data_IF_249227451628
#
_entry.id   IF_249227451628
#
_cell.length_a   1.000
_cell.length_b   1.000
_cell.length_c   1.000
_cell.angle_alpha   90.00
_cell.angle_beta   90.00
_cell.angle_gamma   90.00
#
_symmetry.space_group_name_H-M   'P 1'
#
loop_
_entity.id
_entity.type
_entity.pdbx_description
1 polymer ?
#
# COMPACT_ATOMS: atom_id res chain seq x y z
N UNK A 1 -14.35 14.37 26.37
CA UNK A 1 -13.53 13.97 25.60
C UNK A 1 -12.66 15.32 24.56
N UNK A 2 -11.88 15.59 24.58
CA UNK A 2 -10.88 16.52 23.59
C UNK A 2 -9.77 15.76 22.90
N UNK A 3 -9.39 17.03 22.27
CA UNK A 3 -7.74 16.27 21.29
C UNK A 3 -6.75 16.25 22.14
N UNK A 4 -6.39 17.40 23.32
CA UNK A 4 -5.40 17.57 23.77
C UNK A 4 -5.41 16.55 25.24
N UNK A 5 -6.64 15.96 25.70
CA UNK A 5 -6.50 15.27 26.50
C UNK A 5 -5.80 13.62 25.94
N UNK A 6 -6.04 13.55 24.78
CA UNK A 6 -5.94 12.16 23.68
C UNK A 6 -4.52 12.55 23.43
N UNK A 7 -3.98 13.55 23.32
CA UNK A 7 -2.33 13.65 22.88
C UNK A 7 -1.27 13.65 24.58
N UNK A 8 -1.98 14.06 25.63
CA UNK A 8 -1.63 13.81 26.68
C UNK A 8 -1.59 12.31 26.84
N UNK A 9 -2.57 11.63 26.83
CA UNK A 9 -2.94 10.25 27.29
C UNK A 9 -1.71 9.44 26.41
N UNK A 10 -1.59 9.87 25.25
CA UNK A 10 -0.76 9.24 23.77
C UNK A 10 1.04 9.16 24.37
N UNK A 11 0.98 10.84 24.85
CA UNK A 11 2.38 10.83 25.31
C UNK A 11 2.91 9.98 26.62
N UNK A 12 2.23 10.20 27.65
CA UNK A 12 2.43 9.39 28.57
C UNK A 12 2.33 7.84 28.49
N UNK A 13 1.49 7.00 27.66
CA UNK A 13 1.99 5.78 26.78
C UNK A 13 3.05 5.74 26.36
N UNK A 14 3.56 5.98 25.48
CA UNK A 14 4.72 6.14 24.74
C UNK A 14 5.88 6.82 25.99
N UNK A 15 6.05 7.73 26.36
CA UNK A 15 7.02 7.70 27.65
C UNK A 15 7.07 6.45 28.50
N UNK A 16 6.27 5.89 28.97
CA UNK A 16 6.28 4.94 30.58
C UNK A 16 5.84 5.75 31.42
N UNK A 17 5.85 7.02 31.28
CA UNK A 17 5.81 8.16 32.74
C UNK A 17 5.59 9.37 32.48
N UNK A 18 4.59 10.11 33.46
CA UNK A 18 3.86 10.91 33.20
C UNK A 18 5.15 12.11 33.50
N UNK A 19 5.88 11.95 33.83
CA UNK A 19 7.24 12.74 34.52
C UNK A 19 7.98 13.25 32.74
N UNK A 20 8.14 11.74 32.02
CA UNK A 20 8.79 12.02 31.04
C UNK A 20 8.10 12.32 30.05
N UNK A 21 6.37 12.35 30.04
CA UNK A 21 6.21 12.80 29.14
C UNK A 21 5.64 14.55 29.05
N UNK A 22 5.57 14.91 30.38
CA UNK A 22 5.73 16.48 30.35
C UNK A 22 6.85 16.90 29.97
N UNK A 23 8.25 16.17 30.12
CA UNK A 23 9.30 16.98 29.97
C UNK A 23 9.02 17.15 28.11
N UNK A 24 8.88 15.60 27.43
CA UNK A 24 8.79 15.84 26.14
C UNK A 24 7.70 16.73 25.26
N UNK A 25 6.57 16.93 26.26
CA UNK A 25 6.37 18.15 25.60
C UNK A 25 6.15 19.74 25.81
N UNK A 26 7.22 19.72 27.01
CA UNK A 26 8.13 21.18 27.48
C UNK A 26 7.07 21.63 28.48
N UNK A 27 6.12 21.10 28.89
CA UNK A 27 5.71 21.30 30.08
C UNK A 27 5.65 20.57 31.69
N UNK A 28 5.42 21.66 32.88
CA UNK A 28 5.28 20.93 34.00
C UNK A 28 4.23 19.27 34.06
N UNK A 29 4.88 18.70 34.72
CA UNK A 29 3.62 17.25 35.17
C UNK A 29 2.08 17.65 35.85
N UNK A 30 1.63 18.72 36.57
CA UNK A 30 0.37 18.76 37.01
C UNK A 30 -0.52 18.42 35.56
N UNK A 31 -0.40 19.60 35.05
CA UNK A 31 -1.31 19.86 33.70
C UNK A 31 -1.47 18.44 32.61
N UNK A 32 -0.38 17.45 32.34
CA UNK A 32 -0.72 16.43 32.26
C UNK A 32 -1.31 15.50 32.79
N UNK A 33 -0.63 15.54 33.99
CA UNK A 33 -1.46 14.19 35.03
C UNK A 33 -3.19 14.77 34.95
N UNK A 34 -3.30 15.85 35.02
CA UNK A 34 -4.53 16.69 35.20
C UNK A 34 -5.69 16.09 34.69
N UNK A 35 -5.14 16.31 33.15
CA UNK A 35 -5.97 16.42 31.66
C UNK A 35 -6.06 14.16 31.28
N UNK A 36 -5.01 13.72 32.39
CA UNK A 36 -5.80 12.20 31.66
C UNK A 36 -6.39 12.05 33.40
N UNK A 37 -6.50 12.29 34.13
CA UNK A 37 -6.91 12.18 35.21
C UNK A 37 -8.33 12.02 34.25
N UNK A 38 -8.72 13.72 33.91
CA UNK A 38 -9.80 13.97 33.31
C UNK A 38 -10.56 13.21 32.34
N UNK A 39 -10.06 13.20 31.12
CA UNK A 39 -9.77 12.12 30.56
C UNK A 39 -10.69 10.66 31.03
N UNK A 40 -10.27 10.14 31.69
CA UNK A 40 -10.40 8.76 32.54
C UNK A 40 -11.66 9.48 33.03
N UNK A 41 -11.85 9.82 34.09
CA UNK A 41 -13.29 10.38 34.50
C UNK A 41 -14.29 10.47 33.77
N UNK A 42 -14.46 11.57 32.30
CA UNK A 42 -15.13 11.73 31.10
C UNK A 42 -15.80 10.57 30.73
N UNK A 43 -14.32 9.32 30.52
CA UNK A 43 -14.98 8.05 29.57
C UNK A 43 -15.96 7.03 31.10
N UNK A 44 -15.07 7.28 31.89
CA UNK A 44 -16.23 6.48 32.90
C UNK A 44 -14.99 5.15 33.06
N UNK A 45 -13.99 5.18 32.72
CA UNK A 45 -12.80 4.22 32.77
C UNK A 45 -11.55 4.34 32.49
N UNK A 46 -10.82 3.61 33.53
CA UNK A 46 -9.36 3.58 33.75
C UNK A 46 -8.45 3.34 32.20
N UNK A 47 -7.86 3.78 31.66
CA UNK A 47 -6.98 4.00 30.82
C UNK A 47 -5.75 3.58 30.95
N UNK A 48 -5.16 3.85 32.46
CA UNK A 48 -4.00 3.66 32.51
C UNK A 48 -4.06 3.15 33.72
N UNK A 49 -2.63 1.86 34.31
CA UNK A 49 -2.30 1.43 34.84
C UNK A 49 -1.15 2.24 35.63
N UNK A 50 -0.74 2.23 36.99
CA UNK A 50 0.77 3.09 37.48
C UNK A 50 0.96 1.23 38.41
N UNK A 51 2.33 1.16 37.95
CA UNK A 51 2.66 0.11 38.57
C UNK A 51 4.28 0.90 39.36
N UNK A 52 5.12 -0.23 39.60
CA UNK A 52 6.70 -0.17 40.13
C UNK A 52 7.50 -0.06 39.35
N UNK A 53 7.07 -0.60 37.91
CA UNK A 53 8.07 -0.57 36.22
C UNK A 53 7.35 0.98 35.66
N UNK A 54 6.18 1.43 36.50
CA UNK A 54 6.21 2.41 35.38
C UNK A 54 4.79 2.80 35.04
N UNK A 55 4.07 3.10 33.50
CA UNK A 55 2.77 3.55 33.31
C UNK A 55 2.83 2.83 32.35
N UNK A 56 1.66 2.30 32.09
CA UNK A 56 0.93 0.94 31.11
C UNK A 56 -0.45 1.41 30.94
N UNK A 57 -0.68 1.14 29.44
CA UNK A 57 -2.55 1.54 29.61
C UNK A 57 -2.54 -0.25 29.62
N UNK A 58 -4.21 0.02 29.95
CA UNK A 58 -4.85 -1.04 30.52
C UNK A 58 -5.50 -1.25 28.99
N UNK A 59 -6.59 -2.60 29.27
CA UNK A 59 -7.15 -2.55 27.74
C UNK A 59 -8.28 -1.41 27.35
N UNK A 60 -8.67 -1.01 27.93
CA UNK A 60 -9.37 -0.04 27.54
C UNK A 60 -7.79 1.28 27.32
N UNK A 61 -7.20 1.67 27.97
CA UNK A 61 -6.27 2.55 27.23
C UNK A 61 -5.48 1.82 25.93
N UNK A 62 -5.81 0.52 25.71
CA UNK A 62 -4.97 0.00 24.15
C UNK A 62 -5.93 0.27 23.14
N UNK A 63 -7.35 0.29 23.81
CA UNK A 63 -8.39 0.30 22.65
C UNK A 63 -8.61 1.64 22.27
N UNK A 64 -8.24 2.61 23.32
CA UNK A 64 -8.33 4.16 22.68
C UNK A 64 -6.60 4.39 22.54
N UNK A 65 -5.92 3.73 22.45
CA UNK A 65 -4.75 4.18 22.07
C UNK A 65 -4.84 3.92 19.96
N UNK A 66 -5.36 2.89 19.71
CA UNK A 66 -5.78 2.51 18.54
C UNK A 66 -6.88 3.65 17.73
N UNK A 67 -7.91 3.65 18.64
CA UNK A 67 -8.69 4.58 17.76
C UNK A 67 -8.09 6.05 17.79
N UNK A 68 -7.63 6.44 19.22
CA UNK A 68 -7.05 7.91 19.52
C UNK A 68 -6.29 8.63 18.15
N UNK A 69 -5.12 7.38 17.68
CA UNK A 69 -4.33 8.03 16.91
C UNK A 69 -5.18 8.13 15.53
N UNK A 70 -6.25 7.65 15.15
CA UNK A 70 -6.82 7.76 13.83
C UNK A 70 -7.85 9.01 13.99
N UNK A 71 -8.20 9.09 15.60
CA UNK A 71 -8.81 10.74 15.60
C UNK A 71 -8.16 11.63 15.82
N UNK A 72 -6.94 12.09 15.73
CA UNK A 72 -5.79 13.15 16.01
C UNK A 72 -5.25 13.25 14.35
N UNK A 73 -5.07 12.20 13.56
CA UNK A 73 -4.80 12.05 12.00
C UNK A 73 -5.79 12.72 11.55
N UNK A 74 -7.09 12.36 11.70
CA UNK A 74 -7.89 12.91 10.63
C UNK A 74 -8.34 14.42 11.04
N UNK A 75 -8.12 14.83 12.42
CA UNK A 75 -8.07 16.05 12.71
C UNK A 75 -7.46 17.12 11.90
N UNK A 76 -5.70 16.61 12.52
CA UNK A 76 -5.04 17.22 11.68
C UNK A 76 -4.72 17.26 10.11
N UNK A 77 -5.62 16.30 9.40
CA UNK A 77 -6.12 16.59 8.19
C UNK A 77 -6.96 17.41 7.78
N UNK A 78 -7.83 17.96 8.36
CA UNK A 78 -9.01 18.67 8.61
C UNK A 78 -8.58 19.94 8.64
N UNK A 79 -7.68 20.38 9.60
CA UNK A 79 -7.25 21.19 9.73
C UNK A 79 -6.35 22.14 8.89
N UNK A 80 -4.99 20.74 8.29
CA UNK A 80 -4.82 21.41 7.40
C UNK A 80 -5.18 21.53 5.90
N UNK A 81 -6.29 20.67 5.84
CA UNK A 81 -6.98 21.09 4.58
C UNK A 81 -7.91 22.24 4.53
N UNK A 82 -8.24 22.61 5.66
CA UNK A 82 -9.27 24.02 6.02
C UNK A 82 -8.02 25.28 5.97
N UNK A 83 -6.85 25.14 6.23
CA UNK A 83 -5.91 25.73 6.45
C UNK A 83 -5.52 26.19 4.73
N UNK A 84 -5.63 25.12 4.07
CA UNK A 84 -4.86 25.17 2.35
C UNK A 84 -5.85 25.34 1.71
N UNK A 85 -7.26 25.18 1.81
CA UNK A 85 -8.38 25.64 0.86
C UNK A 85 -8.88 26.99 1.16
N UNK A 86 -8.31 27.82 2.42
CA UNK A 86 -8.33 29.26 2.22
C UNK A 86 -6.87 29.90 0.81
N UNK A 87 -5.62 29.04 0.48
CA UNK A 87 -4.77 29.05 0.19
C UNK A 87 -5.22 29.11 -1.82
N UNK A 88 -6.24 28.40 -1.87
CA UNK A 88 -6.05 28.01 -3.12
C UNK A 88 -6.06 26.86 -4.16
N UNK A 89 -5.64 25.62 -3.16
CA UNK A 89 -5.67 23.98 -3.38
C UNK A 89 -4.31 24.24 -3.65
N UNK A 90 -4.10 23.77 -2.43
CA UNK A 90 -2.48 22.54 -1.68
C UNK A 90 -3.25 22.03 -0.75
N UNK A 91 -2.46 20.63 -0.63
CA UNK A 91 -3.17 19.70 0.48
C UNK A 91 -2.15 18.74 -0.23
N UNK A 92 -1.89 17.37 0.84
CA UNK A 92 -1.27 16.22 0.94
C UNK A 92 -2.04 14.84 0.41
N UNK A 93 -1.81 14.78 -0.75
CA UNK A 93 -2.83 13.16 -0.92
C UNK A 93 -1.55 12.09 -0.94
N UNK A 94 -1.88 10.81 0.32
CA UNK A 94 -1.94 9.93 0.56
C UNK A 94 -2.02 8.56 -0.30
N UNK A 95 -0.95 8.24 -1.01
CA UNK A 95 -1.02 7.13 -2.00
C UNK A 95 -0.27 5.90 -1.46
N UNK A 96 -0.82 4.69 -1.32
CA UNK A 96 0.04 3.26 -1.06
C UNK A 96 -0.27 2.80 -2.72
N UNK A 97 1.23 2.23 -2.86
CA UNK A 97 1.31 1.68 -4.13
C UNK A 97 2.22 0.71 -4.58
N UNK A 98 1.56 -0.43 -4.84
CA UNK A 98 2.15 -1.67 -5.25
C UNK A 98 3.53 -1.29 -5.94
N UNK A 99 4.89 -2.01 -6.35
CA UNK A 99 5.64 -1.92 -6.83
C UNK A 99 5.66 -1.68 -8.09
N UNK A 100 5.27 -2.85 -8.66
CA UNK A 100 5.06 -3.56 -9.65
C UNK A 100 4.30 -2.51 -10.60
N UNK A 101 3.02 -1.54 -10.25
CA UNK A 101 1.92 -0.87 -10.24
C UNK A 101 3.15 0.57 -10.48
N UNK A 102 4.03 0.80 -9.69
CA UNK A 102 4.57 2.14 -9.62
C UNK A 102 5.08 2.53 -10.85
N UNK A 103 5.78 1.56 -11.10
CA UNK A 103 7.01 1.22 -12.43
C UNK A 103 6.03 1.19 -13.43
N UNK A 104 4.67 0.92 -13.92
CA UNK A 104 4.15 0.51 -15.14
C UNK A 104 3.07 2.01 -15.51
N UNK A 105 2.60 2.66 -14.71
CA UNK A 105 1.63 3.80 -14.45
C UNK A 105 1.64 4.94 -13.77
N UNK A 106 2.18 4.65 -12.27
CA UNK A 106 2.01 5.69 -11.42
C UNK A 106 2.62 7.34 -11.57
N UNK A 107 4.18 6.67 -12.15
CA UNK A 107 4.63 8.14 -12.56
C UNK A 107 4.12 9.09 -13.95
N UNK A 108 3.60 8.26 -14.78
CA UNK A 108 2.57 9.39 -15.58
C UNK A 108 1.83 10.07 -14.70
N UNK A 109 0.86 9.05 -14.04
CA UNK A 109 -0.07 9.62 -13.63
C UNK A 109 0.02 10.97 -13.04
N UNK A 110 1.28 10.72 -11.98
CA UNK A 110 1.50 11.89 -11.26
C UNK A 110 2.32 13.17 -11.84
N UNK A 111 2.87 12.86 -13.33
CA UNK A 111 3.54 14.04 -13.76
C UNK A 111 1.82 14.89 -14.26
N UNK A 112 0.70 14.01 -14.81
CA UNK A 112 -0.52 14.52 -15.46
C UNK A 112 -0.98 15.05 -14.16
N UNK A 113 -1.02 14.95 -12.76
CA UNK A 113 -1.68 15.22 -11.79
C UNK A 113 -1.19 16.69 -11.16
N UNK A 114 0.53 16.70 -11.24
CA UNK A 114 0.94 17.56 -11.04
C UNK A 114 0.82 18.84 -11.79
N UNK A 115 0.79 18.52 -13.25
CA UNK A 115 -0.03 19.39 -13.85
C UNK A 115 -1.05 20.33 -13.84
N UNK A 116 -1.89 19.54 -13.36
CA UNK A 116 -3.31 19.72 -13.00
C UNK A 116 -3.82 20.31 -11.38
N UNK A 117 -2.62 20.42 -10.63
CA UNK A 117 -2.58 21.20 -9.03
C UNK A 117 -0.81 20.78 -8.77
N UNK A 118 -0.58 22.07 -9.18
CA UNK A 118 1.40 22.66 -9.33
C UNK A 118 1.50 22.72 -7.92
N UNK A 119 0.43 22.87 -6.72
CA UNK A 119 0.48 23.10 -5.37
C UNK A 119 0.74 22.20 -4.36
N UNK A 120 -0.15 20.78 -5.25
CA UNK A 120 -0.23 19.55 -4.38
C UNK A 120 0.88 19.11 -3.85
N UNK A 121 1.19 18.42 -2.43
CA UNK A 121 1.86 17.37 -2.35
C UNK A 121 1.67 15.83 -2.35
N UNK A 122 2.17 15.01 -2.61
CA UNK A 122 1.92 13.64 -2.93
C UNK A 122 3.00 12.75 -2.24
N UNK A 123 2.08 12.26 -0.83
CA UNK A 123 3.40 11.43 -0.54
C UNK A 123 3.06 9.72 -1.10
N UNK A 124 3.88 9.19 -1.74
CA UNK A 124 3.78 7.30 -2.43
C UNK A 124 4.63 6.72 -1.13
N UNK A 125 3.65 5.80 -0.76
CA UNK A 125 4.93 4.89 0.03
C UNK A 125 4.33 3.49 -1.08
N UNK A 126 5.76 2.95 -0.80
CA UNK A 126 5.77 1.32 -1.91
C UNK A 126 5.61 0.26 -0.90
N UNK A 127 4.18 -0.22 -1.11
CA UNK A 127 3.68 -1.21 0.33
C UNK A 127 2.85 -2.56 -0.68
N UNK A 128 2.96 -3.54 -0.13
CA UNK A 128 2.58 -4.67 -0.41
C UNK A 128 0.52 -4.31 -0.27
N UNK A 129 0.20 -5.27 -1.12
CA UNK A 129 -1.58 -4.53 -1.59
C UNK A 129 -2.11 -4.82 -0.33
N UNK A 130 -2.05 -5.84 0.60
CA UNK A 130 -2.35 -6.19 1.76
C UNK A 130 -2.24 -4.95 2.95
N UNK A 131 -1.12 -4.55 3.04
CA UNK A 131 -0.60 -3.05 3.89
C UNK A 131 -1.49 -1.96 2.88
N UNK A 132 -1.52 -1.95 2.00
CA UNK A 132 -2.54 -0.47 1.04
C UNK A 132 -3.91 -0.58 0.81
N UNK A 133 -4.54 -2.23 0.90
CA UNK A 133 -6.18 -2.02 1.50
C UNK A 133 -6.57 -1.74 3.01
N UNK A 134 -5.65 -2.53 4.12
CA UNK A 134 -5.04 -1.84 5.26
C UNK A 134 -5.39 -0.56 5.66
N UNK A 135 -4.12 0.25 4.96
CA UNK A 135 -3.99 1.68 4.80
C UNK A 135 -5.13 2.31 4.46
N UNK A 136 -5.70 1.76 3.25
CA UNK A 136 -6.84 2.78 3.34
C UNK A 136 -8.44 2.35 3.58
N UNK A 137 -8.70 1.32 3.93
CA UNK A 137 -9.42 0.99 5.47
C UNK A 137 -9.52 1.74 6.92
N UNK A 138 -8.67 1.73 6.98
CA UNK A 138 -7.88 2.52 8.19
C UNK A 138 -7.84 3.99 8.21
N UNK A 139 -7.72 4.61 6.86
CA UNK A 139 -8.33 6.05 6.99
C UNK A 139 -6.37 6.88 6.87
N UNK A 140 -5.29 5.76 6.96
CA UNK A 140 -3.95 6.04 6.82
C UNK A 140 -3.52 6.48 5.22
N UNK A 141 -3.85 6.16 4.20
CA UNK A 141 -4.23 5.82 2.56
C UNK A 141 -5.44 6.68 2.63
N UNK A 142 -5.59 7.71 1.59
CA UNK A 142 -6.66 8.56 0.29
C UNK A 142 -6.86 7.26 -0.34
N UNK A 143 -5.90 6.36 -1.03
CA UNK A 143 -6.17 5.89 -2.03
C UNK A 143 -4.99 4.77 -2.37
N UNK A 144 -5.15 3.47 -2.94
CA UNK A 144 -4.11 2.71 -3.30
C UNK A 144 -4.36 2.31 -4.52
N UNK A 145 -3.30 1.53 -5.03
CA UNK A 145 -2.62 1.32 -6.65
C UNK A 145 -2.07 -0.34 -6.55
N UNK A 146 -3.12 -1.03 -7.15
CA UNK A 146 -3.08 -2.95 -6.81
C UNK A 146 -2.66 -3.21 -8.14
N UNK A 147 -1.73 -4.43 -8.37
CA UNK A 147 -1.82 -5.08 -9.83
C UNK A 147 -2.77 -5.90 -10.07
N UNK A 148 -4.12 -6.17 -9.42
CA UNK A 148 -4.85 -6.67 -9.48
C UNK A 148 -6.59 -6.61 -9.56
N UNK A 149 -6.94 -7.39 -10.66
CA UNK A 149 -8.47 -7.10 -10.83
C UNK A 149 -9.80 -7.31 -10.13
N UNK A 150 -10.71 -6.89 -10.15
CA UNK A 150 -11.62 -7.16 -8.81
C UNK A 150 -12.44 -8.40 -8.54
N UNK A 151 -11.92 -9.19 -10.01
CA UNK A 151 -11.82 -10.98 -9.80
C UNK A 151 -11.01 -11.53 -8.82
N UNK A 152 -9.97 -10.56 -8.47
CA UNK A 152 -8.90 -11.30 -7.80
C UNK A 152 -8.96 -10.91 -6.11
N UNK A 153 -10.32 -10.01 -6.06
CA UNK A 153 -10.29 -9.37 -4.60
C UNK A 153 -11.17 -10.36 -3.95
N UNK A 154 -10.47 -10.94 -2.60
CA UNK A 154 -11.28 -11.34 -1.84
C UNK A 154 -12.46 -10.51 -1.22
N UNK A 155 -13.34 -10.72 -0.55
CA UNK A 155 -14.63 -10.31 -0.38
C UNK A 155 -14.71 -9.12 0.84
N UNK A 156 -14.02 -9.46 1.62
CA UNK A 156 -13.42 -7.96 2.46
C UNK A 156 -12.98 -7.18 2.17
N UNK A 157 -11.95 -7.43 0.71
CA UNK A 157 -11.57 -6.21 0.16
C UNK A 157 -12.47 -5.37 -0.56
N UNK A 158 -13.76 -5.88 -1.22
CA UNK A 158 -14.95 -5.51 -2.32
C UNK A 158 -15.90 -4.86 -1.15
N UNK A 159 -15.86 -5.32 0.31
CA UNK A 159 -16.78 -4.81 1.53
C UNK A 159 -16.14 -3.43 1.54
N UNK A 160 -15.19 -3.47 1.55
CA UNK A 160 -14.35 -1.92 2.79
C UNK A 160 -14.21 -0.84 1.13
N UNK A 161 -13.46 -1.02 -0.48
CA UNK A 161 -13.04 -0.57 -0.99
C UNK A 161 -13.98 0.23 -1.86
N UNK A 162 -13.98 1.08 -2.42
CA UNK A 162 -14.83 1.28 -3.89
C UNK A 162 -12.96 0.84 -4.56
N UNK A 163 -13.37 0.63 -6.09
CA UNK A 163 -12.19 0.60 -7.31
C UNK A 163 -12.44 1.58 -8.12
N UNK A 164 -11.30 1.46 -9.20
CA UNK A 164 -11.35 1.72 -10.78
C UNK A 164 -10.10 1.10 -11.26
N UNK A 165 -10.37 -0.13 -12.38
CA UNK A 165 -9.37 -0.11 -13.26
C UNK A 165 -8.96 0.83 -14.00
N UNK A 166 -7.74 0.66 -14.35
CA UNK A 166 -6.87 1.64 -15.30
C UNK A 166 -6.31 1.24 -16.23
N UNK A 167 -5.61 -0.02 -16.10
CA UNK A 167 -4.91 -0.66 -17.55
C UNK A 167 -4.78 -2.32 -17.13
N UNK A 168 -4.38 -3.05 -18.08
CA UNK A 168 -4.37 -3.86 -18.37
C UNK A 168 -2.26 -3.46 -18.25
N UNK A 169 -1.31 -5.03 -18.09
CA UNK A 169 -0.38 -4.26 -17.45
C UNK A 169 0.54 -5.93 -18.16
N UNK A 170 0.96 -5.67 -19.59
CA UNK A 170 1.62 -6.71 -20.15
C UNK A 170 2.63 -6.94 -19.75
N UNK A 171 2.50 -8.70 -19.26
CA UNK A 171 3.61 -9.59 -18.80
C UNK A 171 4.62 -10.12 -19.75
N UNK A 172 5.22 -10.42 -19.56
CA UNK A 172 6.68 -11.58 -20.05
C UNK A 172 7.12 -12.06 -19.40
N UNK A 173 7.80 -13.66 -19.47
CA UNK A 173 8.29 -14.30 -19.02
C UNK A 173 10.19 -14.13 -19.16
N UNK A 174 10.52 -13.66 -17.77
CA UNK A 174 11.99 -13.26 -17.82
C UNK A 174 12.74 -14.74 -17.39
N UNK A 175 13.72 -15.14 -18.79
CA UNK A 175 14.37 -16.10 -18.57
C UNK A 175 16.08 -16.29 -18.49
N UNK A 176 16.55 -16.64 -18.15
CA UNK A 176 18.27 -16.99 -18.30
C UNK A 176 18.70 -17.20 -19.98
N UNK A 177 19.69 -16.04 -20.22
CA UNK A 177 20.20 -16.14 -21.52
C UNK A 177 20.41 -17.82 -22.21
N UNK A 178 21.09 -18.68 -21.64
CA UNK A 178 21.62 -19.44 -21.84
C UNK A 178 20.36 -20.52 -22.07
N UNK A 179 19.11 -20.59 -21.80
CA UNK A 179 17.76 -21.12 -21.92
C UNK A 179 16.91 -20.65 -22.68
N UNK A 180 17.36 -19.87 -23.31
CA UNK A 180 16.33 -18.91 -24.16
C UNK A 180 15.90 -19.51 -25.06
N UNK A 181 16.87 -20.29 -25.60
CA UNK A 181 16.48 -21.85 -26.65
C UNK A 181 15.56 -22.47 -26.27
N UNK A 182 15.30 -22.77 -25.52
CA UNK A 182 14.24 -23.88 -24.67
C UNK A 182 12.20 -23.51 -24.90
N UNK A 183 11.68 -24.48 -24.98
CA UNK A 183 10.13 -24.58 -25.48
C UNK A 183 9.14 -24.97 -24.39
N UNK A 184 8.73 -23.89 -23.37
CA UNK A 184 8.06 -24.44 -22.92
C UNK A 184 6.50 -23.97 -22.56
N UNK A 185 5.61 -23.75 -23.66
CA UNK A 185 4.53 -22.70 -24.05
C UNK A 185 3.22 -23.20 -22.69
N UNK A 186 3.50 -24.30 -22.32
CA UNK A 186 2.26 -24.63 -21.10
C UNK A 186 3.13 -24.14 -19.86
N UNK A 187 4.52 -23.90 -19.91
CA UNK A 187 5.26 -23.33 -18.74
C UNK A 187 5.89 -24.05 -17.56
N UNK A 188 5.55 -25.57 -18.29
CA UNK A 188 6.22 -26.85 -17.13
C UNK A 188 7.60 -27.21 -18.09
N UNK A 189 8.29 -27.52 -17.02
CA UNK A 189 9.38 -28.19 -17.32
C UNK A 189 10.92 -26.67 -17.76
N UNK A 190 10.30 -25.34 -16.93
CA UNK A 190 10.73 -24.47 -16.16
C UNK A 190 11.68 -24.81 -15.34
N UNK A 191 11.15 -25.64 -14.60
CA UNK A 191 11.59 -26.10 -12.71
C UNK A 191 11.41 -24.60 -11.90
N UNK A 192 12.36 -23.78 -11.38
CA UNK A 192 11.83 -23.01 -10.29
C UNK A 192 11.43 -21.45 -11.24
N UNK A 193 10.23 -21.16 -10.19
CA UNK A 193 9.86 -20.05 -10.75
C UNK A 193 9.87 -19.12 -9.09
N UNK A 194 10.95 -17.87 -9.52
CA UNK A 194 10.69 -17.10 -8.96
C UNK A 194 9.73 -15.67 -8.79
N UNK A 195 8.68 -15.70 -7.55
CA UNK A 195 7.35 -15.49 -7.90
C UNK A 195 7.40 -14.44 -6.20
N UNK A 196 6.30 -13.43 -6.12
CA UNK A 196 6.19 -12.82 -5.40
C UNK A 196 5.63 -13.42 -3.98
N UNK A 197 5.90 -13.11 -2.56
CA UNK A 197 5.17 -13.84 -1.54
C UNK A 197 3.58 -13.71 -1.86
N UNK A 198 3.32 -14.86 -1.20
CA UNK A 198 1.64 -14.93 -0.84
C UNK A 198 1.26 -13.76 -0.02
N UNK A 199 -0.44 -12.80 -0.77
CA UNK A 199 -0.67 -11.99 -0.15
C UNK A 199 -2.57 -12.51 0.06
N UNK A 200 -2.78 -12.90 1.47
CA UNK A 200 -4.61 -13.37 1.68
C UNK A 200 -5.33 -12.86 1.22
N UNK A 201 -5.90 -10.99 1.09
CA UNK A 201 -6.12 -10.40 -0.07
C UNK A 201 -6.23 -10.55 -1.20
N UNK A 202 -5.80 -11.07 -1.92
CA UNK A 202 -5.89 -11.81 -3.39
C UNK A 202 -5.70 -12.74 -3.58
N UNK A 203 -5.64 -13.21 -4.83
CA UNK A 203 -5.67 -14.39 -5.42
C UNK A 203 -3.99 -13.85 -6.64
N UNK A 204 -3.01 -14.15 -6.42
CA UNK A 204 -1.77 -13.71 -6.32
C UNK A 204 -1.37 -14.31 -7.45
N UNK A 205 -0.01 -13.59 -8.24
CA UNK A 205 0.72 -14.73 -9.65
C UNK A 205 1.39 -16.22 -8.70
N UNK A 206 1.68 -16.56 -7.45
CA UNK A 206 1.81 -17.61 -7.00
C UNK A 206 0.64 -18.68 -6.97
N UNK A 207 -0.51 -18.43 -6.75
CA UNK A 207 -2.15 -19.45 -6.68
C UNK A 207 -2.13 -19.27 -8.32
N UNK A 208 -2.00 -18.64 -9.37
CA UNK A 208 -1.98 -18.68 -10.32
C UNK A 208 -1.13 -20.14 -10.90
N UNK A 209 0.63 -19.67 -10.75
CA UNK A 209 1.42 -20.59 -11.52
C UNK A 209 1.53 -21.74 -10.41
N UNK A 210 1.12 -22.03 -9.33
CA UNK A 210 1.33 -22.95 -8.57
C UNK A 210 0.35 -24.41 -9.20
N UNK A 211 -1.21 -23.18 -9.59
CA UNK A 211 -2.21 -23.94 -9.83
C UNK A 211 -2.29 -24.47 -11.97
N UNK A 212 -1.48 -24.15 -12.26
CA UNK A 212 -1.32 -24.01 -13.48
C UNK A 212 -0.30 -25.17 -13.44
N UNK A 213 0.88 -25.20 -13.01
CA UNK A 213 1.83 -26.28 -12.89
C UNK A 213 2.06 -27.56 -12.01
N UNK A 214 0.65 -27.44 -11.58
CA UNK A 214 0.44 -28.60 -10.17
C UNK A 214 0.64 -30.12 -10.69
N UNK A 215 0.95 -30.46 -11.96
CA UNK A 215 0.84 -31.89 -12.53
C UNK A 215 2.74 -31.54 -13.16
N UNK A 216 3.38 -30.64 -12.94
CA UNK A 216 5.05 -30.25 -13.23
C UNK A 216 5.85 -30.98 -12.22
N UNK A 217 6.36 -32.56 -11.54
CA UNK A 217 6.99 -32.66 -10.63
C UNK A 217 8.39 -31.81 -10.68
N UNK A 218 8.98 -31.21 -11.38
CA UNK A 218 10.16 -29.65 -11.48
C UNK A 218 10.00 -29.06 -10.99
N UNK A 219 8.72 -28.85 -10.93
CA UNK A 219 7.84 -27.08 -10.46
C UNK A 219 8.68 -26.99 -8.92
N UNK A 220 9.56 -25.94 -8.69
CA UNK A 220 9.95 -25.08 -7.32
C UNK A 220 9.60 -23.60 -7.34
N UNK A 221 8.93 -23.24 -6.25
CA UNK A 221 8.93 -21.58 -5.84
C UNK A 221 10.15 -20.94 -5.18
N UNK A 222 10.43 -20.22 -5.85
CA UNK A 222 11.31 -19.23 -4.91
C UNK A 222 10.63 -17.90 -4.60
N UNK A 223 10.64 -17.62 -3.09
CA UNK A 223 9.51 -15.99 -3.24
C UNK A 223 10.48 -15.42 -2.60
N UNK A 224 10.49 -13.96 -3.27
CA UNK A 224 11.10 -12.82 -2.93
C UNK A 224 10.28 -11.65 -2.88
N UNK A 225 10.64 -10.76 -2.32
CA UNK A 225 9.52 -9.45 -1.62
C UNK A 225 9.35 -7.94 -3.14
N UNK A 226 10.11 -8.27 -4.39
CA UNK A 226 10.19 -7.47 -5.31
C UNK A 226 10.46 -7.94 -6.47
N UNK A 227 9.37 -7.35 -7.86
CA UNK A 227 10.20 -7.56 -8.69
C UNK A 227 11.60 -7.65 -9.55
N UNK A 228 12.31 -6.62 -8.88
CA UNK A 228 13.70 -6.30 -9.28
C UNK A 228 14.68 -7.40 -8.59
N UNK A 229 14.27 -7.88 -7.54
CA UNK A 229 15.11 -8.82 -6.62
C UNK A 229 14.56 -10.12 -7.15
N UNK A 230 13.52 -10.30 -8.37
CA UNK A 230 13.39 -11.81 -8.81
C UNK A 230 14.27 -11.96 -10.09
N UNK A 231 14.34 -10.61 -10.93
CA UNK A 231 15.05 -10.34 -12.30
C UNK A 231 16.43 -10.48 -11.73
N UNK A 232 17.03 -10.20 -10.38
CA UNK A 232 18.47 -10.69 -10.48
C UNK A 232 18.92 -11.75 -10.07
N UNK A 233 18.04 -12.86 -9.59
CA UNK A 233 18.29 -13.99 -9.51
C UNK A 233 17.70 -14.43 -10.84
N UNK A 234 17.12 -14.65 -11.54
CA UNK A 234 17.17 -14.79 -13.13
C UNK A 234 18.40 -14.50 -13.65
N UNK A 235 18.87 -13.55 -14.06
CA UNK A 235 20.31 -13.30 -14.24
C UNK A 235 21.14 -14.50 -13.88
N UNK A 236 20.97 -14.69 -12.41
CA UNK A 236 21.67 -15.78 -12.03
C UNK A 236 21.51 -16.81 -12.45
N UNK A 237 20.28 -16.97 -13.25
CA UNK A 237 20.42 -18.58 -13.66
C UNK A 237 19.67 -19.65 -12.43
N UNK A 238 18.86 -18.64 -11.71
CA UNK A 238 18.24 -19.42 -10.67
C UNK A 238 16.86 -19.82 -10.71
N UNK A 239 16.16 -19.87 -12.18
CA UNK A 239 14.79 -20.04 -12.32
C UNK A 239 14.27 -19.02 -13.24
N UNK A 240 13.00 -18.63 -13.44
CA UNK A 240 12.14 -17.96 -14.68
C UNK A 240 11.15 -16.96 -13.65
N UNK A 241 10.71 -15.86 -14.00
CA UNK A 241 9.87 -14.66 -13.30
C UNK A 241 9.03 -14.54 -14.26
N UNK A 242 7.79 -13.95 -13.88
CA UNK A 242 7.03 -13.29 -14.82
C UNK A 242 7.26 -11.89 -14.35
N UNK A 243 7.70 -10.90 -15.27
CA UNK A 243 7.88 -9.19 -15.36
C UNK A 243 7.27 -8.69 -15.98
N UNK A 244 7.13 -7.47 -16.20
CA UNK A 244 6.74 -6.28 -17.39
C UNK A 244 8.45 -5.92 -17.89
N UNK A 245 8.18 -5.28 -19.12
CA UNK A 245 9.56 -5.31 -19.74
C UNK A 245 10.18 -3.85 -19.40
N UNK A 246 9.40 -3.10 -18.88
CA UNK A 246 9.95 -1.65 -18.22
C UNK A 246 10.51 -2.13 -16.97
N UNK A 247 10.22 -3.24 -15.92
CA UNK A 247 11.04 -3.70 -14.90
C UNK A 247 11.86 -4.32 -15.36
N UNK A 248 12.10 -5.42 -16.52
CA UNK A 248 13.19 -6.15 -16.62
C UNK A 248 14.31 -5.41 -16.89
N UNK A 249 14.01 -4.07 -17.66
CA UNK A 249 14.93 -3.38 -18.57
C UNK A 249 15.87 -4.30 -19.40
N UNK A 250 17.36 -3.41 -20.25
CA UNK A 250 18.06 -4.02 -20.90
C UNK A 250 19.00 -4.51 -20.17
N UNK A 251 18.86 -6.16 -20.01
CA UNK A 251 20.06 -6.68 -19.34
C UNK A 251 20.97 -8.13 -19.91
N UNK A 252 22.17 -8.13 -20.43
CA UNK A 252 22.61 -9.08 -20.78
C UNK A 252 22.39 -10.71 -20.79
N UNK A 253 22.13 -10.97 -19.27
CA UNK A 253 21.80 -11.92 -18.86
C UNK A 253 20.30 -12.92 -18.59
N UNK A 254 19.69 -11.85 -19.49
CA UNK A 254 18.17 -12.42 -19.19
C UNK A 254 17.81 -12.44 -21.07
N UNK A 255 16.85 -12.57 -21.09
CA UNK A 255 15.44 -12.39 -22.66
C UNK A 255 14.24 -12.64 -22.04
N UNK A 256 13.52 -11.77 -22.51
CA UNK A 256 11.89 -11.47 -22.47
C UNK A 256 11.05 -12.62 -23.57
N UNK A 257 10.65 -13.50 -22.95
CA UNK A 257 9.83 -14.54 -24.04
C UNK A 257 8.15 -14.18 -23.82
N UNK A 258 7.38 -14.27 -24.65
CA UNK A 258 5.97 -14.47 -24.25
C UNK A 258 5.70 -15.69 -23.42
N UNK A 259 4.46 -15.01 -22.23
CA UNK A 259 4.54 -15.94 -21.06
C UNK A 259 3.64 -17.52 -21.87
N UNK A 260 3.38 -17.68 -21.32
CA UNK A 260 1.92 -19.45 -20.97
C UNK A 260 1.00 -18.62 -21.30
N UNK A 261 0.07 -19.07 -21.92
CA UNK A 261 -1.68 -18.69 -22.08
C UNK A 261 -2.33 -18.34 -21.33
N UNK A 262 -2.07 -19.54 -20.30
CA UNK A 262 -2.94 -19.32 -18.49
C UNK A 262 -2.48 -18.15 -18.11
N UNK A 263 -1.31 -17.43 -17.94
CA UNK A 263 -0.63 -16.43 -17.48
C UNK A 263 -0.86 -15.04 -18.33
N UNK A 264 -2.46 -14.83 -17.33
CA UNK A 264 -3.18 -13.95 -18.22
C UNK A 264 -2.44 -12.42 -17.55
N UNK A 265 -2.84 -11.51 -18.20
CA UNK A 265 -1.93 -9.69 -18.14
C UNK A 265 -2.69 -9.82 -16.67
N UNK A 266 -1.90 -8.71 -16.02
CA UNK A 266 -2.11 -8.26 -14.72
C UNK A 266 -2.64 -7.02 -15.42
N UNK A 267 -3.93 -6.17 -14.01
CA UNK A 267 -4.64 -5.38 -14.18
C UNK A 267 -4.52 -4.43 -12.96
N UNK A 268 -3.67 -3.16 -13.35
CA UNK A 268 -4.07 -2.22 -12.71
C UNK A 268 -5.18 -1.47 -12.24
N UNK A 269 -5.41 -1.42 -10.83
CA UNK A 269 -6.59 -0.73 -10.30
C UNK A 269 -6.46 -0.13 -9.02
N UNK A 270 -7.36 1.32 -8.82
CA UNK A 270 -6.92 2.15 -8.17
C UNK A 270 -8.02 1.83 -7.07
N UNK A 271 -7.68 2.10 -5.39
CA UNK A 271 -9.05 1.43 -4.76
C UNK A 271 -8.72 2.87 -3.82
N UNK A 272 -9.97 3.04 -3.17
CA UNK A 272 -10.27 4.13 -1.97
C UNK A 272 -11.18 3.65 -0.93
N UNK A 273 -11.23 4.37 0.21
CA UNK A 273 -12.35 3.86 1.13
C UNK A 273 -14.00 4.05 0.62
N UNK A 274 -14.69 2.66 0.57
CA UNK A 274 -16.03 3.02 0.31
C UNK A 274 -16.90 4.17 1.25
N UNK A 275 -17.48 4.79 0.22
CA UNK A 275 -18.47 5.54 1.34
C UNK A 275 -17.49 6.73 1.97
N UNK A 276 -16.11 6.81 1.91
CA UNK A 276 -15.45 8.29 1.95
C UNK A 276 -15.68 9.21 0.87
N UNK A 277 -15.55 10.28 2.05
CA UNK A 277 -15.49 11.99 0.95
C UNK A 277 -14.37 11.68 0.59
N UNK A 278 -14.95 11.58 -1.08
CA UNK A 278 -14.08 12.07 -2.36
C UNK A 278 -13.44 13.39 -2.15
N UNK A 279 -11.80 13.87 -1.75
CA UNK A 279 -11.76 14.96 -1.21
C UNK A 279 -11.38 15.65 -2.98
N UNK A 280 -11.30 17.04 -2.89
CA UNK A 280 -10.74 17.77 -4.57
C UNK A 280 -9.54 17.04 -4.97
N UNK A 281 -8.20 16.66 -4.22
CA UNK A 281 -6.92 15.75 -4.87
C UNK A 281 -7.34 14.61 -5.11
N UNK A 282 -8.18 13.88 -4.61
CA UNK A 282 -8.75 12.48 -4.91
C UNK A 282 -9.35 13.09 -6.55
N UNK A 283 -10.13 13.51 -6.21
CA UNK A 283 -10.71 13.63 -7.36
C UNK A 283 -10.01 14.12 -8.95
N UNK A 284 -9.00 14.79 -8.62
CA UNK A 284 -8.38 15.40 -9.73
C UNK A 284 -6.85 14.07 -9.63
N UNK A 285 -6.58 13.53 -9.18
CA UNK A 285 -6.04 12.02 -9.21
C UNK A 285 -6.44 10.96 -10.15
N UNK A 286 -7.94 10.91 -9.29
CA UNK A 286 -8.71 10.26 -10.09
C UNK A 286 -8.82 10.27 -11.86
N UNK A 287 -9.23 12.31 -11.68
CA UNK A 287 -9.19 12.50 -13.43
C UNK A 287 -7.87 12.31 -14.49
N UNK A 288 -6.54 12.90 -13.69
CA UNK A 288 -5.32 12.20 -14.42
C UNK A 288 -5.27 10.48 -14.76
N UNK A 289 -5.33 9.84 -13.65
CA UNK A 289 -5.48 8.29 -13.94
C UNK A 289 -6.24 7.98 -14.42
N UNK A 290 -7.78 8.66 -14.86
CA UNK A 290 -8.67 8.19 -16.44
C UNK A 290 -7.93 8.79 -17.70
N UNK A 291 -7.33 10.06 -17.70
CA UNK A 291 -6.08 10.47 -18.76
C UNK A 291 -4.79 9.89 -19.34
N UNK A 292 -4.40 8.86 -18.44
CA UNK A 292 -3.60 8.31 -18.87
C UNK A 292 -3.80 6.86 -19.22
N UNK A 293 -4.88 6.43 -18.41
CA UNK A 293 -5.91 5.05 -19.16
C UNK A 293 -6.06 5.39 -20.35
N UNK A 294 -6.84 6.37 -20.85
CA UNK A 294 -7.03 5.89 -22.00
C UNK A 294 -5.98 6.48 -23.17
N UNK A 295 -4.92 7.18 -22.66
CA UNK A 295 -3.64 7.30 -23.90
C UNK A 295 -3.13 6.25 -24.26
N UNK A 296 -3.00 4.75 -22.47
CA UNK A 296 -2.58 3.24 -22.50
C UNK A 296 -3.41 2.42 -23.54
N UNK A 297 -4.47 2.75 -23.72
CA UNK A 297 -5.60 1.77 -23.96
C UNK A 297 -5.85 2.21 -25.90
N UNK A 298 -5.18 3.64 -26.30
CA UNK A 298 -4.87 4.19 -27.68
C UNK A 298 -3.94 3.40 -27.76
N UNK A 299 -2.02 3.19 -27.98
CA UNK A 299 -1.09 2.54 -27.88
C UNK A 299 -1.23 1.43 -28.05
N UNK A 300 -2.10 0.36 -27.58
CA UNK A 300 -2.04 -0.61 -27.45
C UNK A 300 -2.94 -1.20 -28.24
N UNK A 301 -3.36 -0.16 -29.56
CA UNK A 301 -4.50 -0.41 -30.95
C UNK A 301 -3.40 -0.41 -31.95
#
# INVERSE_FOLDING_TARGET
MDFRQLEYFRAVVAAGSVSQAAKNLNMTQPPVSHAVAKLERELGVRLLERTAKGVHPTRAGLYLLSRGERMVADRDRAVETLRLMGEGVVGDLQLGVEPMVINELIADVLAEFLEQAPGARVSLTDVTPDVIVQGVRDGELDMGCVPFGPEQFASFVTDVCEWYPIAHIDIKLAVPRDRAGERHPDGAGWGRWVLPRRIPAFTGMPDVVEKALAEDETFEVLEVSTPQTAISFVAAGLGVTPVTERIAGHRDEIVLLDPPEWLAPMKATLLWKRNSEITPLMERWLQATREVARHLRLKSR
#
